data_IF_901592688594
#
_entry.id   IF_901592688594
#
_cell.length_a   1.000
_cell.length_b   1.000
_cell.length_c   1.000
_cell.angle_alpha   90.00
_cell.angle_beta   90.00
_cell.angle_gamma   90.00
#
_symmetry.space_group_name_H-M   'P 1'
#
loop_
_entity.id
_entity.type
_entity.pdbx_description
1 polymer ?
#
# COMPACT_ATOMS: atom_id res chain seq x y z
N UNK A 1 27.79 -20.63 31.98
CA UNK A 1 27.68 -20.67 30.81
C UNK A 1 27.57 -19.07 30.17
N UNK A 2 27.70 -18.47 29.20
CA UNK A 2 28.84 -17.51 29.33
C UNK A 2 27.78 -16.18 28.91
N UNK A 3 27.99 -14.97 29.33
CA UNK A 3 27.76 -13.77 29.18
C UNK A 3 27.79 -13.02 27.50
N UNK A 4 27.01 -12.62 27.21
CA UNK A 4 26.65 -12.29 25.39
C UNK A 4 27.02 -10.79 25.54
N UNK A 5 28.56 -10.34 25.29
CA UNK A 5 29.10 -9.06 25.05
C UNK A 5 28.87 -8.84 23.41
N UNK A 6 27.55 -7.86 23.02
CA UNK A 6 27.52 -6.99 21.89
C UNK A 6 28.23 -6.36 21.74
N UNK A 7 29.38 -6.80 20.63
CA UNK A 7 30.36 -5.78 20.15
C UNK A 7 29.97 -4.78 19.33
N UNK A 8 29.97 -3.17 19.64
CA UNK A 8 29.03 -2.20 19.06
C UNK A 8 30.34 -1.38 17.67
N UNK A 9 29.95 -1.88 16.58
CA UNK A 9 30.39 -1.05 15.41
C UNK A 9 30.19 0.34 14.92
N UNK A 10 31.09 0.90 15.48
CA UNK A 10 30.57 2.53 15.34
C UNK A 10 31.45 2.84 13.76
N UNK A 11 30.83 3.39 13.02
CA UNK A 11 30.95 3.87 11.36
C UNK A 11 31.78 5.59 11.71
N UNK A 12 32.42 5.73 11.36
CA UNK A 12 32.87 7.25 10.86
C UNK A 12 32.63 7.68 9.44
N UNK A 13 31.85 8.69 9.22
CA UNK A 13 32.08 9.57 8.19
C UNK A 13 33.04 11.18 7.97
N UNK A 14 33.72 11.44 7.35
CA UNK A 14 34.20 12.19 6.80
C UNK A 14 34.43 12.96 5.29
N UNK A 15 34.08 13.98 5.17
CA UNK A 15 34.49 14.56 3.89
C UNK A 15 35.89 14.94 3.29
N UNK A 16 35.79 14.09 2.23
CA UNK A 16 36.95 14.49 1.19
C UNK A 16 37.18 16.10 0.58
N UNK A 17 38.40 16.32 0.29
CA UNK A 17 38.81 17.23 -0.51
C UNK A 17 37.87 17.98 -1.53
N UNK A 18 37.03 17.11 -1.85
CA UNK A 18 36.61 17.60 -3.28
C UNK A 18 34.81 17.34 -2.75
N UNK A 19 34.47 17.40 -1.57
CA UNK A 19 33.45 17.76 -0.31
C UNK A 19 32.71 16.64 -0.57
N UNK A 20 32.98 15.45 -1.14
CA UNK A 20 32.46 14.36 -0.88
C UNK A 20 32.58 13.78 0.39
N UNK A 21 31.31 13.16 1.08
CA UNK A 21 31.51 12.33 2.05
C UNK A 21 31.32 11.15 2.26
N UNK A 22 32.42 10.52 2.71
CA UNK A 22 32.90 9.05 2.21
C UNK A 22 32.82 8.17 3.41
N UNK A 23 32.23 7.24 3.60
CA UNK A 23 31.67 6.43 4.73
C UNK A 23 32.94 5.09 4.79
N UNK A 24 34.39 5.38 5.93
CA UNK A 24 34.89 3.62 5.69
C UNK A 24 34.92 3.00 7.12
N UNK A 25 34.70 1.80 6.65
CA UNK A 25 34.80 0.52 7.64
C UNK A 25 36.12 0.31 8.10
N UNK A 26 36.79 0.86 8.69
CA UNK A 26 38.11 0.30 8.90
C UNK A 26 38.12 -0.65 10.63
N UNK A 27 38.73 -1.22 10.15
CA UNK A 27 39.08 -2.28 11.39
C UNK A 27 40.54 -1.68 11.96
N UNK A 28 40.45 -1.24 13.20
CA UNK A 28 41.42 -1.27 14.09
C UNK A 28 42.66 -2.25 13.78
N UNK A 29 43.53 -1.80 13.14
CA UNK A 29 45.41 -2.00 13.51
C UNK A 29 45.79 -1.24 12.91
N UNK A 30 46.76 -0.16 13.10
CA UNK A 30 48.03 0.19 12.04
C UNK A 30 48.14 1.80 13.01
N UNK A 31 49.35 1.92 14.16
CA UNK A 31 50.19 3.05 14.45
C UNK A 31 50.19 3.81 13.91
N UNK A 32 49.59 5.59 13.81
CA UNK A 32 50.08 6.53 12.85
C UNK A 32 50.52 7.59 13.98
N UNK A 33 51.91 7.74 13.73
CA UNK A 33 52.63 8.75 14.36
C UNK A 33 52.27 10.08 14.20
N UNK A 34 51.84 11.03 15.08
CA UNK A 34 51.17 12.47 15.38
C UNK A 34 51.89 13.12 15.48
N UNK A 35 53.02 14.25 14.73
CA UNK A 35 53.98 15.24 14.95
C UNK A 35 53.18 16.32 15.67
N UNK A 36 53.46 17.33 16.44
CA UNK A 36 53.01 17.79 17.54
C UNK A 36 52.45 19.63 16.88
N UNK A 37 51.25 20.32 16.71
CA UNK A 37 51.06 20.88 17.03
C UNK A 37 51.99 22.69 16.82
N UNK A 38 51.67 23.37 15.84
CA UNK A 38 52.13 24.81 15.94
C UNK A 38 50.52 25.38 15.96
N UNK A 39 51.13 26.15 17.21
CA UNK A 39 50.31 27.77 17.58
C UNK A 39 50.44 28.64 16.12
N UNK A 40 49.19 29.50 15.79
CA UNK A 40 49.26 30.56 15.42
C UNK A 40 48.00 31.38 15.16
N UNK A 41 48.30 32.25 16.19
CA UNK A 41 47.73 33.40 16.55
C UNK A 41 47.26 34.87 15.61
N UNK A 42 45.97 35.53 15.87
CA UNK A 42 45.88 36.85 15.30
C UNK A 42 45.53 37.06 13.48
N UNK A 43 44.52 38.15 13.78
CA UNK A 43 44.21 39.30 14.57
C UNK A 43 43.14 39.75 14.04
N UNK A 44 41.64 40.52 14.42
CA UNK A 44 40.81 41.29 14.40
C UNK A 44 41.30 42.75 13.48
N UNK A 45 40.73 42.78 11.91
CA UNK A 45 40.41 44.29 11.72
C UNK A 45 39.52 44.52 10.78
N UNK A 46 38.99 45.64 11.47
CA UNK A 46 37.98 46.84 10.44
C UNK A 46 37.80 46.49 9.55
N UNK A 47 36.42 46.58 9.39
CA UNK A 47 35.69 46.82 7.65
C UNK A 47 35.93 48.53 7.11
N UNK A 48 36.47 48.77 6.40
CA UNK A 48 36.21 49.89 5.72
C UNK A 48 35.17 50.05 4.28
N UNK A 49 34.37 50.97 3.80
CA UNK A 49 33.33 50.86 2.97
C UNK A 49 34.08 50.69 1.42
N UNK A 50 33.95 49.99 1.12
CA UNK A 50 34.38 50.06 -0.88
C UNK A 50 33.41 50.37 -1.43
N UNK A 51 33.31 51.53 -2.14
CA UNK A 51 32.49 52.21 -3.01
C UNK A 51 33.11 52.05 -3.98
N UNK A 52 32.18 51.16 -5.21
CA UNK A 52 32.35 50.52 -6.35
C UNK A 52 31.50 51.39 -7.40
N UNK A 53 31.97 51.90 -8.50
CA UNK A 53 30.84 52.62 -9.41
C UNK A 53 30.47 51.31 -10.64
N UNK A 54 29.07 51.09 -10.73
CA UNK A 54 28.63 50.66 -11.87
C UNK A 54 29.32 51.15 -13.13
N UNK A 55 29.62 50.32 -14.02
CA UNK A 55 30.52 50.88 -15.41
C UNK A 55 28.70 49.92 -16.36
N UNK A 56 28.28 50.78 -17.29
CA UNK A 56 27.32 50.24 -18.21
C UNK A 56 28.35 49.24 -19.13
N UNK A 57 27.01 48.43 -19.36
CA UNK A 57 26.85 47.03 -20.39
C UNK A 57 26.68 47.37 -21.68
N UNK A 58 27.48 47.53 -22.33
CA UNK A 58 27.51 47.77 -23.92
C UNK A 58 26.60 46.05 -24.28
N UNK A 59 25.77 46.36 -25.32
CA UNK A 59 24.81 45.34 -25.73
C UNK A 59 25.22 45.72 -27.30
N UNK A 60 26.03 44.08 -27.61
CA UNK A 60 25.96 44.18 -29.26
C UNK A 60 24.66 43.65 -29.67
N UNK A 61 24.21 44.00 -31.04
CA UNK A 61 23.11 43.01 -31.44
C UNK A 61 23.46 41.46 -32.05
N UNK A 62 22.29 40.25 -32.25
CA UNK A 62 22.64 39.23 -32.43
C UNK A 62 22.82 39.07 -34.05
N UNK A 63 23.35 38.50 -34.08
CA UNK A 63 23.76 37.64 -35.89
C UNK A 63 22.47 36.85 -35.77
N UNK A 64 22.35 36.93 -36.86
CA UNK A 64 21.38 36.28 -37.86
C UNK A 64 21.78 34.64 -38.29
N UNK A 65 21.67 33.54 -37.96
CA UNK A 65 21.93 32.68 -38.88
C UNK A 65 21.04 31.76 -39.88
N UNK A 66 22.03 32.31 -40.98
CA UNK A 66 21.43 31.91 -41.92
C UNK A 66 21.87 30.37 -42.33
N UNK A 67 20.47 29.53 -42.33
CA UNK A 67 20.80 28.12 -42.82
C UNK A 67 21.01 27.10 -43.44
N UNK A 68 21.71 25.95 -43.51
CA UNK A 68 21.07 24.80 -44.03
C UNK A 68 22.57 23.93 -44.52
N UNK A 69 21.71 22.49 -43.67
CA UNK A 69 22.32 21.45 -44.29
C UNK A 69 22.47 20.10 -43.23
N UNK A 70 21.54 20.24 -42.06
CA UNK A 70 21.73 19.63 -41.14
C UNK A 70 20.11 18.64 -40.52
N UNK A 71 19.23 18.99 -41.40
CA UNK A 71 18.02 18.45 -41.30
C UNK A 71 17.41 17.14 -41.87
N UNK A 72 18.02 17.20 -42.68
CA UNK A 72 17.55 15.88 -43.96
C UNK A 72 17.68 14.58 -42.87
N UNK A 73 18.58 14.26 -42.09
CA UNK A 73 19.47 12.87 -42.10
C UNK A 73 18.33 12.64 -40.52
N UNK A 74 17.98 13.65 -39.55
CA UNK A 74 16.95 13.26 -38.05
C UNK A 74 15.96 12.65 -38.41
N UNK A 75 14.87 13.41 -39.86
CA UNK A 75 13.43 12.52 -39.81
C UNK A 75 13.44 11.32 -40.20
N UNK A 76 14.63 11.16 -41.03
CA UNK A 76 14.65 9.80 -41.65
C UNK A 76 14.84 8.75 -40.63
N UNK A 77 15.86 8.82 -39.54
CA UNK A 77 15.90 7.93 -38.36
C UNK A 77 14.57 7.74 -37.26
N UNK A 78 14.13 8.89 -37.22
CA UNK A 78 12.51 8.90 -36.39
C UNK A 78 11.53 7.94 -36.92
N UNK A 79 11.18 8.17 -38.36
CA UNK A 79 10.35 7.21 -39.13
C UNK A 79 10.74 5.81 -39.17
N UNK A 80 12.14 5.76 -39.40
CA UNK A 80 12.51 4.35 -39.07
C UNK A 80 12.65 3.88 -37.42
N UNK A 81 12.36 4.54 -36.17
CA UNK A 81 12.53 3.70 -35.38
C UNK A 81 10.94 3.59 -35.30
N UNK A 82 10.16 4.62 -35.83
CA UNK A 82 8.53 3.85 -35.44
C UNK A 82 7.79 2.56 -36.09
N UNK A 83 8.52 2.49 -37.70
CA UNK A 83 8.19 1.41 -38.12
C UNK A 83 8.32 0.23 -37.60
N UNK A 84 9.65 0.56 -37.27
CA UNK A 84 10.75 -0.64 -36.04
C UNK A 84 9.34 -1.01 -34.60
N UNK A 85 9.26 -0.13 -34.61
CA UNK A 85 8.25 -0.39 -32.90
C UNK A 85 7.10 -0.84 -33.24
N UNK A 86 6.32 -0.37 -34.49
CA UNK A 86 4.83 -1.17 -35.33
C UNK A 86 5.14 -2.44 -35.39
N UNK A 87 6.29 -2.87 -35.91
CA UNK A 87 6.63 -3.68 -36.44
C UNK A 87 7.13 -4.65 -35.40
N UNK A 88 7.56 -4.46 -34.44
CA UNK A 88 7.77 -5.34 -33.30
C UNK A 88 6.47 -5.16 -31.92
N UNK A 89 6.01 -4.52 -32.23
CA UNK A 89 4.03 -4.78 -31.76
C UNK A 89 3.22 -5.48 -32.31
N UNK A 90 3.12 -5.44 -33.93
CA UNK A 90 2.51 -6.82 -34.61
C UNK A 90 2.87 -8.02 -34.45
N UNK A 91 4.64 -8.28 -34.12
CA UNK A 91 5.21 -9.57 -33.46
C UNK A 91 4.98 -9.92 -32.47
N UNK A 92 4.88 -8.94 -31.52
CA UNK A 92 4.11 -9.15 -29.89
C UNK A 92 3.09 -9.68 -30.34
N UNK A 93 1.91 -8.86 -30.85
CA UNK A 93 0.38 -9.73 -30.83
C UNK A 93 0.56 -10.59 -31.47
N UNK A 94 1.08 -11.14 -32.62
CA UNK A 94 1.14 -12.55 -33.28
C UNK A 94 1.75 -13.32 -32.29
N UNK A 95 2.63 -13.72 -31.31
CA UNK A 95 2.97 -14.29 -30.88
C UNK A 95 2.01 -14.44 -29.43
N UNK A 96 1.21 -13.55 -29.21
CA UNK A 96 0.43 -13.60 -27.91
C UNK A 96 -1.58 -14.37 -28.45
N UNK A 97 -1.27 -14.24 -29.86
CA UNK A 97 -1.99 -14.85 -30.48
C UNK A 97 -1.98 -16.65 -30.64
N UNK A 98 -0.73 -16.63 -30.58
CA UNK A 98 -0.20 -18.15 -30.85
C UNK A 98 -0.05 -18.89 -29.19
N UNK A 99 0.44 -18.17 -28.28
CA UNK A 99 -0.08 -18.64 -27.17
C UNK A 99 -1.26 -18.91 -26.40
N UNK A 100 -2.39 -17.85 -26.78
CA UNK A 100 -3.82 -17.99 -26.12
C UNK A 100 -4.46 -18.92 -27.08
N UNK A 101 -4.10 -19.40 -28.75
CA UNK A 101 -4.41 -20.69 -29.29
C UNK A 101 -3.92 -22.11 -28.91
N UNK A 102 -2.90 -22.44 -28.21
CA UNK A 102 -2.43 -23.20 -27.50
C UNK A 102 -2.62 -23.67 -25.97
N UNK A 103 -3.05 -22.31 -25.55
CA UNK A 103 -3.97 -22.23 -23.83
C UNK A 103 -5.04 -23.12 -24.20
N UNK A 104 -5.90 -22.47 -24.68
CA UNK A 104 -7.58 -22.89 -25.58
C UNK A 104 -7.24 -24.78 -25.93
N UNK A 105 -5.95 -24.95 -26.68
CA UNK A 105 -6.44 -26.62 -27.02
C UNK A 105 -5.98 -27.66 -26.06
N UNK A 106 -5.42 -27.25 -24.65
CA UNK A 106 -5.52 -27.70 -23.67
C UNK A 106 -5.93 -27.68 -22.59
N UNK A 107 -6.66 -26.75 -22.30
CA UNK A 107 -7.93 -26.54 -21.77
C UNK A 107 -9.31 -27.32 -22.30
N UNK A 108 -9.15 -27.65 -23.54
CA UNK A 108 -10.39 -28.45 -24.11
C UNK A 108 -9.87 -30.14 -24.17
N UNK A 109 -8.54 -30.30 -24.08
CA UNK A 109 -8.29 -31.88 -23.42
C UNK A 109 -8.78 -32.21 -22.02
N UNK A 110 -8.26 -31.05 -21.31
CA UNK A 110 -8.60 -31.59 -19.86
C UNK A 110 -10.06 -31.85 -19.40
N UNK A 111 -10.92 -30.81 -20.16
CA UNK A 111 -12.79 -30.89 -19.84
C UNK A 111 -13.15 -32.43 -21.08
N UNK A 112 -12.71 -32.83 -21.54
CA UNK A 112 -13.11 -34.09 -22.15
C UNK A 112 -12.56 -35.60 -21.08
N UNK A 113 -11.82 -35.35 -20.26
CA UNK A 113 -11.31 -36.60 -19.05
C UNK A 113 -12.12 -36.09 -17.85
N UNK A 114 -13.04 -35.83 -18.05
CA UNK A 114 -13.79 -35.52 -16.60
C UNK A 114 -15.20 -35.66 -16.62
N UNK A 115 -15.83 -36.48 -17.81
CA UNK A 115 -17.33 -36.29 -18.30
C UNK A 115 -17.51 -38.44 -18.16
N UNK A 116 -16.66 -39.00 -17.61
CA UNK A 116 -17.09 -40.57 -17.59
C UNK A 116 -16.79 -41.41 -16.42
N UNK A 117 -17.36 -40.60 -14.97
CA UNK A 117 -18.10 -41.44 -14.29
C UNK A 117 -19.22 -40.94 -14.04
N UNK A 118 -20.55 -41.92 -14.49
CA UNK A 118 -21.98 -41.70 -14.38
C UNK A 118 -22.24 -43.10 -13.64
N UNK A 119 -22.41 -43.12 -11.88
CA UNK A 119 -22.59 -44.15 -11.17
C UNK A 119 -24.48 -44.03 -10.99
N UNK A 120 -25.52 -44.82 -11.47
CA UNK A 120 -26.96 -44.40 -11.15
C UNK A 120 -27.08 -44.98 -9.38
N UNK A 121 -27.82 -43.80 -8.92
CA UNK A 121 -28.58 -43.91 -7.55
C UNK A 121 -30.41 -44.27 -7.83
N UNK A 122 -31.10 -45.16 -7.53
CA UNK A 122 -32.73 -45.28 -7.82
C UNK A 122 -33.18 -43.89 -7.14
N UNK A 123 -34.04 -43.57 -7.18
CA UNK A 123 -35.28 -42.62 -6.83
C UNK A 123 -36.14 -44.03 -5.97
N UNK A 124 -35.87 -43.49 -4.47
CA UNK A 124 -37.70 -43.76 -4.34
C UNK A 124 -38.03 -42.17 -3.55
N UNK A 125 -39.69 -42.58 -4.38
CA UNK A 125 -40.45 -41.43 -4.19
C UNK A 125 -40.89 -41.61 -2.17
N UNK A 126 -40.90 -39.97 -2.16
CA UNK A 126 -41.14 -39.40 -0.67
C UNK A 126 -42.86 -39.37 -0.61
N UNK A 127 -43.74 -39.38 0.60
CA UNK A 127 -44.82 -39.05 0.63
C UNK A 127 -44.66 -37.76 1.52
N UNK A 128 -46.15 -36.46 1.75
CA UNK A 128 -45.58 -35.52 2.21
C UNK A 128 -45.85 -34.55 3.43
N UNK A 129 -45.78 -33.99 3.99
CA UNK A 129 -45.82 -32.83 4.82
C UNK A 129 -45.21 -33.01 6.21
N UNK A 130 -44.61 -31.37 6.20
CA UNK A 130 -45.57 -30.54 7.52
C UNK A 130 -44.47 -29.19 7.23
N UNK A 131 -44.96 -27.91 6.82
CA UNK A 131 -43.86 -26.98 6.62
C UNK A 131 -43.77 -26.20 8.25
N UNK A 132 -42.18 -26.61 8.52
CA UNK A 132 -42.41 -25.99 9.54
C UNK A 132 -41.27 -24.47 9.62
N UNK A 133 -42.11 -23.09 9.56
CA UNK A 133 -40.93 -22.41 9.17
C UNK A 133 -39.81 -21.83 10.20
N UNK A 134 -38.84 -22.04 9.19
CA UNK A 134 -37.37 -21.82 9.64
C UNK A 134 -36.89 -20.31 10.04
N UNK A 135 -36.43 -20.27 11.24
CA UNK A 135 -36.24 -18.94 11.71
C UNK A 135 -34.83 -18.12 10.77
N UNK A 136 -35.35 -16.62 10.52
CA UNK A 136 -34.11 -15.81 9.72
C UNK A 136 -32.64 -16.31 10.17
N UNK A 137 -31.75 -16.98 9.31
CA UNK A 137 -30.49 -16.87 8.98
C UNK A 137 -29.80 -17.05 10.90
N UNK A 138 -29.90 -18.52 10.79
CA UNK A 138 -28.48 -18.30 11.81
C UNK A 138 -27.20 -18.56 11.47
N UNK A 139 -26.40 -17.47 11.23
CA UNK A 139 -25.35 -17.31 10.95
C UNK A 139 -24.29 -18.24 11.25
N UNK A 140 -23.52 -19.54 11.16
CA UNK A 140 -22.71 -20.34 11.24
C UNK A 140 -21.48 -20.10 12.33
N UNK A 141 -21.76 -19.85 13.75
CA UNK A 141 -20.83 -19.42 14.52
C UNK A 141 -19.94 -20.46 14.94
N UNK A 142 -19.12 -20.07 13.85
CA UNK A 142 -17.27 -20.67 13.99
C UNK A 142 -17.00 -19.84 15.23
N UNK A 143 -16.34 -20.57 16.64
CA UNK A 143 -16.09 -19.95 17.60
C UNK A 143 -14.74 -19.60 16.79
N UNK A 144 -15.13 -18.22 16.69
CA UNK A 144 -13.60 -17.26 16.08
C UNK A 144 -12.59 -17.07 17.39
N UNK A 145 -11.24 -17.46 16.83
CA UNK A 145 -10.25 -17.15 17.46
C UNK A 145 -9.48 -15.74 16.71
N UNK A 146 -8.25 -15.21 17.11
CA UNK A 146 -7.22 -14.70 16.77
C UNK A 146 -6.64 -14.72 15.65
N UNK A 147 -6.94 -15.30 14.80
CA UNK A 147 -6.32 -15.74 13.06
C UNK A 147 -5.96 -14.71 12.35
N UNK A 148 -4.86 -15.50 11.58
CA UNK A 148 -4.36 -14.11 10.03
C UNK A 148 -5.40 -14.38 9.15
N UNK A 149 -5.77 -15.65 9.29
CA UNK A 149 -7.46 -15.79 8.53
C UNK A 149 -8.66 -15.03 8.54
N UNK A 150 -9.09 -15.21 10.21
CA UNK A 150 -10.30 -13.70 10.55
C UNK A 150 -9.52 -12.66 10.48
N UNK A 151 -8.31 -11.95 10.22
CA UNK A 151 -7.76 -10.46 9.88
C UNK A 151 -8.61 -10.44 8.59
N UNK A 152 -7.98 -11.69 7.53
CA UNK A 152 -8.15 -11.00 6.41
C UNK A 152 -9.38 -11.86 5.88
N UNK A 153 -10.19 -12.37 6.27
CA UNK A 153 -11.63 -12.29 6.31
C UNK A 153 -12.58 -11.20 6.06
N UNK A 154 -12.18 -10.25 7.12
CA UNK A 154 -12.89 -8.69 7.94
C UNK A 154 -13.22 -8.15 6.90
N UNK A 155 -13.95 -7.71 5.95
CA UNK A 155 -15.06 -6.60 5.16
C UNK A 155 -13.79 -5.28 5.61
N UNK A 156 -13.61 -4.47 4.71
CA UNK A 156 -12.48 -3.10 4.87
C UNK A 156 -13.02 -2.07 5.84
N UNK A 157 -14.28 -2.53 5.89
CA UNK A 157 -14.88 -1.13 6.93
C UNK A 157 -14.78 -2.09 8.62
N UNK A 158 -14.91 -3.15 9.01
CA UNK A 158 -14.97 -3.48 10.21
C UNK A 158 -13.12 -4.07 10.40
N UNK A 159 -12.35 -4.14 9.35
CA UNK A 159 -10.84 -4.03 9.54
C UNK A 159 -10.32 -2.52 10.02
N UNK A 160 -11.17 -1.72 9.39
CA UNK A 160 -10.74 0.08 9.90
C UNK A 160 -10.78 0.02 11.28
N UNK A 161 -12.21 -0.29 11.74
CA UNK A 161 -12.33 -0.59 13.08
C UNK A 161 -11.36 -0.77 14.14
N UNK A 162 -10.92 -2.37 13.94
CA UNK A 162 -10.12 -2.84 14.52
C UNK A 162 -9.11 -2.36 14.65
N UNK A 163 -8.17 -2.22 13.70
CA UNK A 163 -7.19 -0.70 13.21
C UNK A 163 -7.46 0.36 14.62
N UNK A 164 -8.25 0.66 14.49
CA UNK A 164 -8.73 2.27 15.26
C UNK A 164 -8.77 1.49 16.97
N UNK A 165 -9.24 0.71 17.00
CA UNK A 165 -9.57 0.29 18.32
C UNK A 165 -7.97 -0.37 19.02
N UNK A 166 -6.63 -0.76 18.24
CA UNK A 166 -5.71 -0.44 18.09
C UNK A 166 -4.84 0.43 18.37
N UNK A 167 -5.54 1.50 17.98
CA UNK A 167 -4.76 2.82 18.15
C UNK A 167 -5.04 3.32 18.95
N UNK A 168 -6.78 3.06 19.81
CA UNK A 168 -7.18 3.58 21.03
C UNK A 168 -6.69 2.70 22.20
N UNK A 169 -5.82 1.49 22.24
CA UNK A 169 -5.04 0.64 23.32
C UNK A 169 -4.22 1.16 23.07
N UNK A 170 -2.89 1.73 22.28
CA UNK A 170 -2.08 2.25 22.60
C UNK A 170 -2.33 3.84 22.69
N UNK A 171 -3.29 4.17 23.52
CA UNK A 171 -3.71 5.93 24.12
C UNK A 171 -3.79 7.16 23.48
N UNK A 172 -4.18 6.58 22.15
CA UNK A 172 -4.59 7.74 21.24
C UNK A 172 -6.34 7.92 21.22
N UNK A 173 -6.64 8.58 20.94
CA UNK A 173 -8.31 8.94 19.98
C UNK A 173 -8.29 9.50 18.33
N UNK A 174 -9.07 8.34 17.87
CA UNK A 174 -8.98 7.67 17.24
C UNK A 174 -10.82 8.19 16.18
N UNK A 175 -10.52 8.91 15.22
CA UNK A 175 -11.82 9.10 14.12
C UNK A 175 -12.04 8.64 13.11
N UNK A 176 -12.78 7.12 12.75
CA UNK A 176 -12.32 6.64 11.44
C UNK A 176 -13.31 7.98 10.48
N UNK A 177 -13.00 7.62 8.88
CA UNK A 177 -12.78 8.12 8.19
C UNK A 177 -14.31 7.77 7.61
N UNK A 178 -15.12 9.04 6.61
CA UNK A 178 -16.68 8.49 6.40
C UNK A 178 -16.77 8.19 5.01
N UNK A 179 -18.14 7.43 4.59
CA UNK A 179 -18.56 6.73 3.44
C UNK A 179 -18.90 8.30 2.84
N UNK A 180 -18.45 7.88 1.28
CA UNK A 180 -18.97 8.98 0.29
C UNK A 180 -18.09 9.07 -1.13
N UNK A 181 -18.22 9.65 -2.19
CA UNK A 181 -17.11 10.12 -3.40
C UNK A 181 -16.77 10.92 -2.72
N UNK A 182 -15.30 10.64 -2.78
CA UNK A 182 -13.81 11.35 -2.47
C UNK A 182 -13.52 10.50 -1.00
N UNK A 183 -14.42 9.43 -0.07
CA UNK A 183 -14.06 9.14 0.59
C UNK A 183 -12.67 9.18 1.35
N UNK A 184 -12.60 10.07 2.22
CA UNK A 184 -11.42 11.40 3.00
C UNK A 184 -10.29 11.09 1.91
N UNK A 185 -10.00 10.95 1.12
CA UNK A 185 -9.00 10.82 0.28
C UNK A 185 -7.92 9.89 0.58
N UNK A 186 -8.31 8.45 0.93
CA UNK A 186 -7.24 7.26 0.78
C UNK A 186 -6.83 7.33 2.59
N UNK A 187 -6.55 8.11 3.83
CA UNK A 187 -6.88 7.86 5.15
C UNK A 187 -8.15 7.47 5.28
N UNK A 188 -8.33 6.35 6.53
CA UNK A 188 -9.01 5.41 7.14
C UNK A 188 -9.58 6.02 8.02
N UNK A 189 -8.09 6.35 9.08
CA UNK A 189 -8.54 6.88 10.36
C UNK A 189 -7.85 8.24 10.59
N UNK A 190 -8.27 9.49 11.60
CA UNK A 190 -7.31 10.32 12.26
C UNK A 190 -7.51 10.15 13.17
N UNK A 191 -6.33 10.61 13.88
CA UNK A 191 -4.99 9.93 14.89
C UNK A 191 -5.21 10.53 15.79
N UNK A 192 -5.43 11.02 16.93
CA UNK A 192 -5.15 12.20 18.03
C UNK A 192 -4.67 11.73 19.17
N UNK A 193 -3.84 13.13 19.88
CA UNK A 193 -3.36 12.37 21.12
C UNK A 193 -3.90 12.36 22.40
N UNK A 194 -4.53 11.90 22.87
CA UNK A 194 -5.26 12.09 23.90
C UNK A 194 -5.45 13.44 25.18
N UNK A 195 -4.61 13.81 25.18
CA UNK A 195 -4.32 15.00 25.89
C UNK A 195 -4.28 16.14 24.90
N UNK A 196 -4.36 16.38 23.25
CA UNK A 196 -4.44 17.20 22.61
C UNK A 196 -4.99 16.87 21.43
N UNK A 197 -6.69 17.13 21.51
CA UNK A 197 -7.51 16.70 20.48
C UNK A 197 -7.85 17.73 19.17
N UNK A 198 -7.29 18.32 19.32
CA UNK A 198 -7.86 19.69 18.57
C UNK A 198 -6.86 19.51 16.78
N UNK A 199 -5.90 19.06 16.96
CA UNK A 199 -5.24 18.65 15.56
C UNK A 199 -4.83 17.19 15.59
N UNK A 200 -5.13 16.40 14.43
CA UNK A 200 -4.52 15.05 13.82
C UNK A 200 -3.17 15.12 14.26
N UNK A 201 -2.86 14.16 15.17
CA UNK A 201 -1.62 13.28 15.57
C UNK A 201 -0.73 13.07 14.38
N UNK A 202 -1.65 11.92 14.23
CA UNK A 202 -1.62 11.01 12.56
C UNK A 202 -2.67 10.94 11.60
N UNK A 203 -2.28 9.92 10.74
CA UNK A 203 -3.54 9.73 9.84
C UNK A 203 -2.99 8.09 9.87
N UNK A 204 -4.13 7.14 9.62
CA UNK A 204 -3.94 5.94 9.57
C UNK A 204 -4.34 5.44 8.00
N UNK A 205 -3.84 4.10 7.11
CA UNK A 205 -4.89 3.75 6.04
C UNK A 205 -4.32 2.40 6.26
N UNK A 206 -5.67 1.38 6.16
CA UNK A 206 -5.53 0.19 6.72
C UNK A 206 -6.36 -0.52 5.26
N UNK A 207 -5.56 -1.53 4.91
CA UNK A 207 -6.11 -2.84 3.84
C UNK A 207 -5.87 -3.96 4.26
N UNK A 208 -7.24 -4.32 4.75
CA UNK A 208 -7.74 -5.92 4.58
C UNK A 208 -7.49 -6.81 3.27
N UNK A 209 -5.89 -7.42 3.06
CA UNK A 209 -6.20 -7.77 1.41
C UNK A 209 -4.63 -9.04 1.96
N UNK A 210 -4.71 -10.17 0.84
CA UNK A 210 -3.76 -11.31 0.48
C UNK A 210 -2.68 -10.55 0.07
N UNK A 211 -2.49 -9.81 -0.61
CA UNK A 211 -1.20 -9.43 -1.25
C UNK A 211 -0.59 -8.19 -0.53
N UNK A 212 0.96 -8.09 -0.86
CA UNK A 212 1.90 -7.14 -0.32
C UNK A 212 1.14 -5.83 -0.52
N UNK A 213 1.68 -4.81 -0.33
CA UNK A 213 0.84 -3.68 -0.20
C UNK A 213 2.50 -3.43 -1.00
N UNK A 214 1.76 -2.34 -2.30
CA UNK A 214 2.99 -1.54 -2.87
C UNK A 214 3.15 -0.13 -2.89
N UNK A 215 4.56 0.36 -2.74
CA UNK A 215 4.84 1.53 -2.32
C UNK A 215 4.04 2.43 -3.24
N UNK A 216 3.18 2.44 -4.22
CA UNK A 216 1.79 3.63 -4.27
C UNK A 216 1.39 3.82 -3.72
N UNK A 217 0.95 2.59 -2.63
CA UNK A 217 -0.09 2.89 -1.72
C UNK A 217 0.67 3.60 -0.50
N UNK A 218 1.88 3.50 -0.26
CA UNK A 218 2.80 4.53 0.71
C UNK A 218 2.72 5.79 0.25
N UNK A 219 3.22 6.42 -0.67
CA UNK A 219 2.89 7.40 -1.73
C UNK A 219 1.46 8.45 -1.53
N UNK A 220 0.34 7.07 -1.57
CA UNK A 220 -0.55 8.07 -1.52
C UNK A 220 -1.10 8.03 -0.21
N UNK A 221 -0.43 7.93 1.16
CA UNK A 221 -0.76 7.98 2.10
C UNK A 221 0.18 9.10 2.78
N UNK A 222 1.43 9.19 2.04
CA UNK A 222 2.24 10.36 2.35
C UNK A 222 1.66 11.74 2.07
N UNK A 223 1.14 11.70 0.85
CA UNK A 223 0.28 12.60 0.04
C UNK A 223 -0.70 13.39 0.66
N UNK A 224 -1.52 12.43 1.39
CA UNK A 224 -2.58 12.70 2.10
C UNK A 224 -1.95 13.52 3.73
N UNK A 225 -1.43 13.00 4.19
CA UNK A 225 -0.16 13.41 5.15
C UNK A 225 -0.03 15.08 4.88
N UNK A 226 0.43 15.21 3.72
CA UNK A 226 1.12 16.21 3.07
C UNK A 226 0.10 17.17 3.25
N UNK A 227 -1.12 16.61 2.70
CA UNK A 227 -2.39 17.83 2.81
C UNK A 227 -2.51 17.96 3.46
N UNK A 228 -2.77 17.11 4.54
CA UNK A 228 -3.55 17.64 6.12
C UNK A 228 -2.44 17.81 7.13
N UNK A 229 -1.58 18.53 6.68
CA UNK A 229 0.08 19.01 7.22
C UNK A 229 -0.01 18.19 9.03
N UNK A 230 0.33 17.00 8.55
CA UNK A 230 0.01 15.88 9.39
C UNK A 230 1.55 15.02 9.39
N UNK A 231 2.81 14.59 10.53
CA UNK A 231 3.56 14.50 10.13
C UNK A 231 3.88 12.66 10.48
N UNK A 232 2.76 12.38 11.16
CA UNK A 232 2.86 10.63 11.32
C UNK A 232 1.84 10.11 10.68
N UNK A 233 2.66 9.01 10.12
CA UNK A 233 1.37 7.78 9.62
C UNK A 233 1.66 6.51 10.36
N UNK A 234 0.64 5.94 9.77
CA UNK A 234 0.13 4.38 10.25
C UNK A 234 -0.06 4.06 9.18
N UNK A 235 -0.02 2.88 8.78
CA UNK A 235 -0.33 2.01 7.67
C UNK A 235 -0.62 -0.15 8.02
N UNK A 236 -1.74 -0.56 8.24
CA UNK A 236 -2.37 -1.33 8.94
C UNK A 236 -2.28 -2.39 7.95
N UNK A 237 -2.18 -3.79 7.32
CA UNK A 237 -2.66 -4.36 6.85
C UNK A 237 -2.12 -6.14 7.15
N UNK A 238 -3.25 -6.54 6.60
CA UNK A 238 -3.80 -8.39 6.72
C UNK A 238 -2.77 -9.01 5.95
N UNK A 239 -2.10 -8.33 5.33
CA UNK A 239 -0.81 -8.98 4.29
C UNK A 239 0.19 -8.49 4.77
N UNK A 240 1.58 -8.36 3.95
CA UNK A 240 2.68 -7.87 3.80
C UNK A 240 2.78 -6.56 3.46
N UNK A 241 4.11 -6.33 3.38
CA UNK A 241 4.64 -4.76 2.31
C UNK A 241 5.80 -5.48 1.41
N UNK A 242 5.97 -5.43 0.34
CA UNK A 242 7.36 -5.37 -0.79
C UNK A 242 7.99 -4.26 -0.20
N UNK A 243 9.51 -4.59 -0.31
CA UNK A 243 10.38 -4.20 0.31
C UNK A 243 10.78 -2.61 0.07
N UNK A 244 10.41 -2.49 -1.21
CA UNK A 244 10.54 -1.04 -1.77
C UNK A 244 9.33 -0.12 -1.03
N UNK A 245 8.30 -0.72 -0.40
CA UNK A 245 7.28 0.08 0.04
C UNK A 245 7.64 -0.02 1.37
N UNK A 246 8.42 -1.20 2.18
CA UNK A 246 8.58 -0.74 3.63
C UNK A 246 9.69 0.27 3.56
N UNK A 247 11.06 0.16 3.17
CA UNK A 247 11.96 1.20 3.22
C UNK A 247 11.42 2.73 3.05
N UNK A 248 10.26 2.94 1.96
CA UNK A 248 9.97 3.95 1.79
C UNK A 248 9.25 4.42 2.70
N UNK A 249 8.01 3.53 3.21
CA UNK A 249 7.27 3.88 4.30
C UNK A 249 8.14 4.55 5.38
N UNK A 250 9.26 3.41 6.08
CA UNK A 250 10.22 4.10 7.22
C UNK A 250 10.48 5.60 7.19
N UNK A 251 11.12 5.74 6.06
CA UNK A 251 11.88 7.22 5.37
C UNK A 251 10.60 8.29 5.59
N UNK A 252 9.35 7.95 5.59
CA UNK A 252 8.31 9.15 5.26
C UNK A 252 7.77 9.04 7.05
N UNK A 253 8.33 8.40 8.18
CA UNK A 253 8.08 8.81 9.72
C UNK A 253 6.59 7.93 9.57
N UNK A 254 6.14 7.12 8.31
CA UNK A 254 5.69 5.72 8.89
C UNK A 254 5.40 4.61 9.43
N UNK A 255 4.63 4.40 10.76
CA UNK A 255 4.13 3.04 11.19
C UNK A 255 3.38 2.16 10.42
N UNK A 256 4.47 1.28 10.30
CA UNK A 256 3.93 0.06 8.89
C UNK A 256 3.92 -1.24 9.92
N UNK A 257 2.51 -1.70 9.73
CA UNK A 257 1.91 -2.99 10.68
C UNK A 257 1.07 -4.01 9.48
N UNK A 258 2.03 -4.88 9.67
CA UNK A 258 2.08 -6.19 8.89
C UNK A 258 0.89 -7.16 9.31
N UNK A 259 0.11 -8.03 9.08
CA UNK A 259 -1.09 -8.80 9.01
C UNK A 259 0.00 -9.84 10.49
N UNK A 260 1.09 -10.25 11.22
CA UNK A 260 1.75 -10.62 11.82
C UNK A 260 1.69 -9.95 13.03
N UNK A 261 2.36 -8.37 12.58
CA UNK A 261 2.75 -8.40 13.79
C UNK A 261 0.96 -7.36 14.24
N UNK A 262 0.50 -6.97 13.49
CA UNK A 262 -1.13 -6.94 13.95
C UNK A 262 -1.72 -7.82 14.52
N UNK A 263 -1.51 -8.93 14.37
CA UNK A 263 -2.05 -10.41 14.93
C UNK A 263 -1.55 -10.72 16.40
N UNK A 264 0.10 -10.36 16.65
CA UNK A 264 0.66 -10.62 17.82
C UNK A 264 0.18 -9.66 18.57
N UNK A 265 0.21 -8.48 18.17
CA UNK A 265 0.07 -7.22 18.85
C UNK A 265 -1.35 -7.32 19.71
N UNK A 266 -2.64 -7.85 19.12
CA UNK A 266 -3.97 -8.19 19.41
C UNK A 266 -4.13 -9.91 20.30
N UNK A 267 -3.08 -10.33 19.85
CA UNK A 267 -2.77 -11.61 21.20
C UNK A 267 -1.93 -11.10 22.33
N UNK A 268 -1.19 -10.21 22.32
CA UNK A 268 -0.67 -9.49 23.78
C UNK A 268 -1.58 -8.42 24.55
N UNK A 269 -3.11 -8.21 24.40
CA UNK A 269 -3.70 -7.65 25.09
C UNK A 269 -3.81 -8.92 25.83
N UNK A 270 -4.60 -7.93 27.03
CA UNK A 270 -5.25 -9.18 28.01
C UNK A 270 -6.34 -9.47 27.48
N UNK A 271 -6.90 -10.58 27.70
CA UNK A 271 -7.71 -11.75 27.45
C UNK A 271 -9.24 -11.21 27.57
N UNK A 272 -9.52 -10.61 28.09
CA UNK A 272 -10.76 -9.77 28.28
C UNK A 272 -11.01 -8.68 27.30
N UNK A 273 -10.03 -8.30 26.99
CA UNK A 273 -9.78 -7.25 25.77
C UNK A 273 -10.01 -8.10 24.15
N UNK A 274 -8.91 -8.65 24.08
CA UNK A 274 -8.78 -9.88 23.31
C UNK A 274 -10.76 -10.63 23.01
N UNK A 275 -11.42 -11.06 23.67
CA UNK A 275 -12.64 -11.50 23.89
C UNK A 275 -13.44 -10.65 23.47
N UNK A 276 -13.41 -9.15 23.72
CA UNK A 276 -13.93 -8.21 23.73
C UNK A 276 -14.25 -7.81 22.34
N UNK A 277 -12.78 -7.51 21.89
CA UNK A 277 -12.63 -7.29 20.42
C UNK A 277 -13.57 -8.18 19.66
N UNK A 278 -13.01 -9.53 19.50
CA UNK A 278 -13.56 -10.31 18.69
C UNK A 278 -14.84 -10.30 18.69
N UNK A 279 -16.15 -10.63 19.91
CA UNK A 279 -17.13 -10.39 20.23
C UNK A 279 -17.87 -9.61 19.41
N UNK A 280 -17.65 -7.70 19.91
CA UNK A 280 -17.92 -7.07 19.19
C UNK A 280 -17.71 -7.56 17.38
N UNK A 281 -16.72 -7.89 17.33
CA UNK A 281 -16.69 -8.16 15.42
C UNK A 281 -17.06 -9.09 15.00
N UNK A 282 -17.71 -10.25 15.69
CA UNK A 282 -18.23 -11.62 15.22
C UNK A 282 -19.60 -11.11 15.25
N UNK A 283 -20.09 -10.45 16.19
CA UNK A 283 -22.14 -9.47 16.44
C UNK A 283 -22.30 -9.05 15.11
N UNK A 284 -21.48 -8.73 14.29
CA UNK A 284 -21.81 -7.81 12.59
C UNK A 284 -21.47 -8.76 11.72
N UNK A 285 -22.03 -8.12 10.68
CA UNK A 285 -21.78 -8.96 9.28
C UNK A 285 -20.49 -8.06 8.54
N UNK A 286 -19.55 -9.42 9.38
CA UNK A 286 -18.25 -8.61 9.08
C UNK A 286 -17.40 -9.54 7.56
N UNK A 287 -18.51 -9.93 7.37
CA UNK A 287 -18.04 -10.62 5.40
C UNK A 287 -18.77 -10.01 4.71
N UNK A 288 -19.42 -9.85 4.72
CA UNK A 288 -20.17 -8.71 3.95
C UNK A 288 -19.26 -7.31 3.45
N UNK A 289 -18.76 -6.89 2.37
CA UNK A 289 -18.75 -5.43 2.04
C UNK A 289 -19.67 -4.58 2.22
N UNK A 290 -19.13 -3.43 2.84
CA UNK A 290 -20.01 -2.16 3.24
C UNK A 290 -19.77 -0.99 1.97
N UNK A 291 -20.77 -0.52 1.37
CA UNK A 291 -20.52 0.15 0.21
C UNK A 291 -19.64 1.62 0.62
N UNK A 292 -18.30 1.29 0.39
CA UNK A 292 -17.60 3.24 0.25
C UNK A 292 -18.80 3.85 -0.03
N UNK A 293 -19.58 4.17 -1.04
CA UNK A 293 -20.50 5.71 -1.56
C UNK A 293 -21.71 6.18 -0.30
N UNK A 294 -22.31 5.07 0.77
CA UNK A 294 -23.17 4.86 1.49
C UNK A 294 -23.67 4.37 2.57
N UNK A 295 -22.37 3.74 3.05
CA UNK A 295 -22.47 2.97 4.09
C UNK A 295 -22.70 1.96 4.78
N UNK A 296 -23.92 1.20 3.31
CA UNK A 296 -24.90 -0.09 3.76
C UNK A 296 -23.96 -1.12 3.18
N UNK A 297 -23.93 -2.26 3.63
CA UNK A 297 -23.88 -3.38 3.42
C UNK A 297 -24.11 -4.01 2.01
N UNK A 298 -23.19 -4.38 1.13
CA UNK A 298 -23.72 -5.04 -0.27
C UNK A 298 -24.11 -6.20 -0.38
N UNK A 299 -24.66 -6.61 -1.87
CA UNK A 299 -25.20 -7.90 -2.14
C UNK A 299 -24.48 -8.20 -3.20
N UNK A 300 -24.47 -9.90 -3.18
CA UNK A 300 -23.69 -10.09 -4.59
C UNK A 300 -24.34 -9.97 -5.95
N UNK A 301 -24.14 -9.42 -6.79
CA UNK A 301 -24.41 -9.29 -8.04
C UNK A 301 -23.79 -10.19 -9.18
N UNK A 302 -24.26 -10.29 -10.99
CA UNK A 302 -23.77 -11.14 -11.77
C UNK A 302 -23.93 -10.26 -12.70
N UNK A 303 -23.06 -9.55 -13.40
CA UNK A 303 -23.08 -8.74 -14.46
C UNK A 303 -23.67 -9.31 -16.24
N UNK A 304 -24.69 -8.55 -16.05
CA UNK A 304 -25.23 -9.19 -17.67
C UNK A 304 -24.13 -8.90 -18.94
N UNK A 305 -23.12 -8.57 -19.20
CA UNK A 305 -22.36 -8.23 -19.79
C UNK A 305 -20.90 -8.99 -19.43
N UNK A 306 -20.50 -9.11 -18.80
CA UNK A 306 -19.25 -10.28 -18.83
C UNK A 306 -19.64 -11.72 -17.97
N UNK A 307 -21.02 -11.38 -17.04
CA UNK A 307 -21.55 -12.76 -16.81
C UNK A 307 -20.38 -13.39 -15.06
N UNK A 308 -19.22 -11.81 -15.17
CA UNK A 308 -18.94 -11.81 -13.93
C UNK A 308 -19.55 -10.90 -12.63
N UNK A 309 -19.27 -12.25 -10.97
CA UNK A 309 -20.38 -11.76 -10.03
C UNK A 309 -19.32 -10.72 -9.41
N UNK A 310 -20.22 -9.50 -9.09
CA UNK A 310 -19.67 -8.34 -7.83
C UNK A 310 -20.34 -8.50 -6.84
N UNK A 311 -19.83 -7.46 -5.69
CA UNK A 311 -20.46 -6.83 -5.19
C UNK A 311 -21.23 -5.61 -5.66
N UNK A 312 -22.86 -5.17 -5.40
CA UNK A 312 -23.63 -4.48 -6.00
C UNK A 312 -24.40 -3.91 -4.45
N UNK A 313 -24.18 -1.96 -4.52
CA UNK A 313 -25.08 -1.31 -3.41
C UNK A 313 -26.61 -1.88 -3.42
N UNK A 314 -27.10 -1.86 -2.60
CA UNK A 314 -28.33 -2.51 -2.39
C UNK A 314 -29.26 -1.48 -2.77
N UNK A 315 -28.64 -0.06 -2.42
CA UNK A 315 -29.48 1.12 -2.78
C UNK A 315 -29.44 0.98 -4.36
N UNK A 316 -29.30 0.62 -5.25
CA UNK A 316 -28.95 0.71 -6.77
C UNK A 316 -30.85 0.70 -7.42
N UNK A 317 -31.18 2.10 -8.04
CA UNK A 317 -30.04 2.59 -8.56
C UNK A 317 -29.42 4.05 -8.29
N UNK A 318 -30.14 4.43 -6.73
CA UNK A 318 -29.67 5.46 -6.32
C UNK A 318 -28.12 5.70 -5.70
N UNK A 319 -27.35 4.46 -5.39
CA UNK A 319 -26.15 4.41 -5.63
C UNK A 319 -25.97 3.06 -6.46
N UNK A 320 -24.80 3.44 -7.36
CA UNK A 320 -24.90 2.93 -8.39
C UNK A 320 -23.08 2.13 -7.99
N UNK A 321 -22.27 2.05 -6.67
CA UNK A 321 -21.34 1.77 -6.49
C UNK A 321 -21.35 -0.07 -6.68
N UNK A 322 -19.82 -0.33 -7.09
CA UNK A 322 -19.53 -1.73 -7.39
C UNK A 322 -18.03 -2.36 -6.68
N UNK A 323 -18.37 -3.42 -6.21
CA UNK A 323 -16.79 -3.90 -5.16
C UNK A 323 -16.44 -5.20 -6.42
N UNK A 324 -15.16 -5.41 -6.80
CA UNK A 324 -15.13 -6.46 -6.95
C UNK A 324 -15.32 -7.71 -5.74
N UNK A 325 -15.17 -9.12 -6.56
CA UNK A 325 -15.11 -9.79 -5.16
C UNK A 325 -13.85 -9.99 -4.59
N UNK A 326 -13.14 -10.16 -3.27
CA UNK A 326 -12.21 -10.46 -2.59
C UNK A 326 -12.25 -12.00 -2.99
N UNK A 327 -10.84 -12.31 -2.77
CA UNK A 327 -10.19 -13.75 -2.99
C UNK A 327 -11.03 -14.36 -1.70
N UNK A 328 -11.88 -14.04 -0.53
CA UNK A 328 -12.50 -14.69 0.65
C UNK A 328 -14.23 -14.67 -0.06
N UNK A 329 -14.52 -14.35 -0.67
CA UNK A 329 -15.73 -13.98 -1.21
C UNK A 329 -15.69 -15.34 -2.68
N UNK A 330 -15.04 -15.24 -3.39
CA UNK A 330 -15.27 -15.80 -4.79
C UNK A 330 -15.41 -17.47 -4.54
#
# INVERSE_FOLDING_TARGET
MPINTKKTEQIYSYTDESGKTVFSNIKKDTEINVPPSKKHSFPTQAEKPITQAIKPVKFEPASVLTGNKQIQNTFGMIVLMIIAAMGIRLFFDNLDKKLTAKKKKQNQKEKEKQTIVVHHHHYHEKPPETEKKEPPFEAKQAKSSWTIEFLRSLEWREFEKLCAKILEERGFKTELGNFGPGGDGGKDIRVFKAKAPEKPYGLAQCKAQKSDITVGKIRELRGTMAKENVAKGFFFTSGGFYKIAWEEGKEQKMELVNGDELLTEIQSLPIEKQETMLREITNTDYMTPTCTACGIKMTKRTSTTSNEKFWGCVNYPKCNKKLELRWTDK
#
